data_IF_890294422352
#
_entry.id   IF_890294422352
#
_cell.length_a   1.000
_cell.length_b   1.000
_cell.length_c   1.000
_cell.angle_alpha   90.00
_cell.angle_beta   90.00
_cell.angle_gamma   90.00
#
_symmetry.space_group_name_H-M   'P 1'
#
loop_
_entity.id
_entity.type
_entity.pdbx_description
1 polymer ?
#
# COMPACT_ATOMS: atom_id res chain seq x y z
N UNK A 1 1.23 29.15 -22.85
CA UNK A 1 2.00 28.58 -22.14
C UNK A 1 1.30 28.07 -20.74
N UNK A 2 -0.06 27.04 -20.47
CA UNK A 2 -0.15 26.98 -19.69
C UNK A 2 0.84 26.58 -18.63
N UNK A 3 0.22 27.01 -17.38
CA UNK A 3 1.43 26.51 -16.02
C UNK A 3 0.94 25.73 -15.68
N UNK A 4 1.69 25.13 -15.72
CA UNK A 4 1.19 23.29 -14.87
C UNK A 4 1.12 23.76 -13.54
N UNK A 5 0.42 23.32 -12.96
CA UNK A 5 -0.58 22.77 -12.12
C UNK A 5 0.69 22.65 -10.60
N UNK A 6 1.14 23.08 -9.87
CA UNK A 6 1.81 22.66 -8.92
C UNK A 6 0.88 22.06 -7.69
N UNK A 7 1.40 20.91 -7.73
CA UNK A 7 0.57 19.96 -6.32
C UNK A 7 2.16 19.59 -5.26
N UNK A 8 1.19 19.87 -3.97
CA UNK A 8 1.92 19.62 -2.99
C UNK A 8 2.34 18.75 -2.76
N UNK A 9 3.63 17.70 -2.26
CA UNK A 9 3.82 16.78 -2.20
C UNK A 9 4.22 16.75 -0.93
N UNK A 10 4.32 16.19 0.16
CA UNK A 10 4.64 15.39 1.64
C UNK A 10 5.26 13.96 1.57
N UNK A 11 6.35 13.89 2.24
CA UNK A 11 7.15 12.65 2.24
C UNK A 11 7.01 11.81 3.60
N UNK A 12 6.77 10.42 4.04
CA UNK A 12 6.96 10.03 4.85
C UNK A 12 7.29 8.41 4.54
N UNK A 13 8.13 8.52 5.56
CA UNK A 13 8.46 6.89 5.95
C UNK A 13 7.90 5.79 6.05
N UNK A 14 7.96 4.81 5.46
CA UNK A 14 7.28 3.76 5.97
C UNK A 14 7.40 2.57 5.31
N UNK A 15 7.57 1.01 6.49
CA UNK A 15 8.31 0.08 6.40
C UNK A 15 7.06 -1.18 6.64
N UNK A 16 6.41 -1.58 5.08
CA UNK A 16 5.62 -2.07 5.56
C UNK A 16 5.70 -3.95 5.45
N UNK A 17 7.34 -4.11 6.54
CA UNK A 17 7.66 -5.18 7.20
C UNK A 17 7.44 -5.43 8.32
N UNK A 18 7.67 -3.93 8.84
CA UNK A 18 7.74 -3.63 10.52
C UNK A 18 6.35 -3.05 10.77
N UNK A 19 5.12 -4.22 11.24
CA UNK A 19 3.75 -3.21 11.48
C UNK A 19 3.67 -2.33 12.90
N UNK A 20 4.32 -2.66 13.62
CA UNK A 20 4.92 -1.49 14.29
C UNK A 20 5.56 0.05 13.62
N UNK A 21 5.45 0.43 12.49
CA UNK A 21 5.96 1.59 12.14
C UNK A 21 5.32 1.48 11.19
N UNK A 22 4.00 0.48 10.43
CA UNK A 22 2.59 0.64 9.72
C UNK A 22 1.88 1.56 10.82
N UNK A 23 2.02 0.92 11.96
CA UNK A 23 1.12 1.48 12.84
C UNK A 23 1.01 2.93 13.29
N UNK A 24 2.39 3.38 13.80
CA UNK A 24 2.87 4.71 13.67
C UNK A 24 2.75 5.65 12.56
N UNK A 25 3.13 5.64 11.23
CA UNK A 25 2.43 6.00 10.33
C UNK A 25 1.03 5.93 9.82
N UNK A 26 0.33 5.00 10.07
CA UNK A 26 -1.34 5.76 10.06
C UNK A 26 -1.53 6.63 11.19
N UNK A 27 -1.09 6.48 12.36
CA UNK A 27 -1.65 7.30 13.29
C UNK A 27 -1.04 8.50 13.34
N UNK A 28 0.13 8.99 12.49
CA UNK A 28 0.37 10.08 11.79
C UNK A 28 -0.06 10.37 11.17
N UNK A 29 -0.54 9.95 10.33
CA UNK A 29 -1.50 10.67 9.20
C UNK A 29 -2.71 11.05 9.59
N UNK A 30 -3.29 9.73 10.19
CA UNK A 30 -4.73 9.89 10.76
C UNK A 30 -5.25 11.41 11.56
N UNK A 31 -4.06 11.31 12.64
CA UNK A 31 -4.01 12.90 13.28
C UNK A 31 -3.90 13.89 12.75
N UNK A 32 -2.73 14.15 11.57
CA UNK A 32 -2.85 15.22 11.02
C UNK A 32 -4.44 15.41 9.81
N UNK A 33 -5.03 14.42 9.63
CA UNK A 33 -6.29 14.88 8.89
C UNK A 33 -7.26 14.63 10.28
N UNK A 34 -7.33 14.44 11.14
CA UNK A 34 -8.16 15.13 12.75
C UNK A 34 -7.75 16.11 12.93
N UNK A 35 -6.53 17.00 13.07
CA UNK A 35 -6.13 18.36 12.78
C UNK A 35 -6.87 19.08 11.75
N UNK A 36 -6.87 18.85 10.51
CA UNK A 36 -7.22 19.47 9.39
C UNK A 36 -5.83 19.98 9.09
N UNK A 37 -5.13 19.44 9.34
CA UNK A 37 -3.07 19.88 8.01
C UNK A 37 -3.39 19.33 7.18
N UNK A 38 -3.88 18.39 6.78
CA UNK A 38 -4.09 17.68 5.37
C UNK A 38 -5.88 17.07 5.39
N UNK A 39 -6.19 17.12 4.55
CA UNK A 39 -7.41 17.24 3.69
C UNK A 39 -7.95 15.16 3.72
N UNK A 40 -8.85 15.51 3.90
CA UNK A 40 -9.61 13.23 3.96
C UNK A 40 -8.98 12.35 2.85
N UNK A 41 -8.82 11.51 2.84
CA UNK A 41 -7.98 10.83 2.27
C UNK A 41 -9.04 10.14 0.71
N UNK A 42 -8.66 10.59 -0.14
CA UNK A 42 -9.51 10.70 -1.46
C UNK A 42 -8.82 9.17 -1.91
N UNK A 43 -7.77 8.71 -1.75
CA UNK A 43 -7.24 7.92 -2.04
C UNK A 43 -5.94 7.18 -1.86
N UNK A 44 -6.06 6.03 -2.30
CA UNK A 44 -4.64 5.52 -1.29
C UNK A 44 -4.13 4.28 -2.46
N UNK A 45 -3.12 4.47 -2.78
CA UNK A 45 -2.77 3.45 -3.47
C UNK A 45 -1.47 2.36 -3.01
N UNK A 46 -2.21 1.12 -2.89
CA UNK A 46 -1.03 -0.06 -2.33
C UNK A 46 -0.16 -0.43 -3.29
N UNK A 47 1.24 0.09 -3.54
CA UNK A 47 1.47 -0.51 -4.61
C UNK A 47 2.76 -0.86 -4.23
N UNK A 48 3.40 -0.45 -3.13
CA UNK A 48 4.77 -1.02 -2.85
C UNK A 48 5.08 -2.18 -2.73
N UNK A 49 5.68 -3.14 -3.53
CA UNK A 49 5.90 -4.49 -3.44
C UNK A 49 7.31 -5.31 -3.43
N UNK A 50 7.43 -6.69 -2.50
CA UNK A 50 8.46 -6.83 -2.67
C UNK A 50 8.94 -8.07 -2.94
N UNK A 51 9.66 -8.70 -3.80
CA UNK A 51 10.14 -9.98 -5.09
C UNK A 51 11.21 -10.75 -4.47
N UNK A 52 11.03 -11.81 -4.40
CA UNK A 52 12.20 -12.57 -3.87
C UNK A 52 12.20 -14.09 -4.92
N UNK A 53 13.32 -14.47 -5.58
CA UNK A 53 12.78 -15.68 -6.20
C UNK A 53 14.09 -16.89 -5.46
N UNK A 54 14.95 -16.88 -5.38
CA UNK A 54 15.94 -17.86 -4.80
C UNK A 54 16.01 -18.45 -3.33
N UNK A 55 15.46 -16.89 -2.75
CA UNK A 55 15.82 -17.15 -1.13
C UNK A 55 14.23 -16.94 -0.61
N UNK A 56 14.38 -16.72 0.95
CA UNK A 56 13.26 -16.83 1.69
C UNK A 56 13.15 -16.12 2.66
N UNK A 57 13.63 -14.63 2.77
CA UNK A 57 13.53 -13.67 3.61
C UNK A 57 12.40 -13.66 4.80
N UNK A 58 12.93 -13.76 5.94
CA UNK A 58 11.40 -13.71 7.23
C UNK A 58 11.90 -11.94 7.25
N UNK A 59 10.99 -11.66 8.07
CA UNK A 59 10.64 -10.38 9.25
C UNK A 59 11.49 -10.72 10.27
N UNK A 60 11.84 -9.57 10.91
CA UNK A 60 12.09 -9.62 12.64
C UNK A 60 10.95 -10.59 13.19
N UNK A 61 9.93 -10.86 12.90
CA UNK A 61 8.60 -11.65 13.36
C UNK A 61 8.51 -12.81 13.10
N UNK A 62 9.38 -12.93 12.19
CA UNK A 62 9.44 -14.61 11.83
C UNK A 62 8.51 -14.65 10.50
N UNK A 63 7.72 -13.73 9.88
CA UNK A 63 6.85 -14.01 8.90
C UNK A 63 7.70 -13.99 7.50
N UNK A 64 7.12 -14.56 6.66
CA UNK A 64 7.62 -14.48 4.83
C UNK A 64 7.85 -13.50 4.65
N UNK A 65 8.78 -12.80 3.77
CA UNK A 65 8.79 -11.15 3.85
C UNK A 65 7.86 -10.65 2.87
N UNK A 66 7.65 -11.50 1.78
CA UNK A 66 6.67 -11.18 0.42
C UNK A 66 5.08 -11.02 1.17
N UNK A 67 4.45 -11.46 2.12
CA UNK A 67 3.42 -11.93 2.65
C UNK A 67 3.35 -11.09 3.40
N UNK A 68 4.42 -10.60 4.20
CA UNK A 68 4.29 -9.54 5.38
C UNK A 68 4.34 -7.78 4.54
N UNK A 69 5.26 -7.72 3.55
CA UNK A 69 5.22 -6.31 2.96
C UNK A 69 3.54 -6.58 1.78
N UNK A 70 3.59 -6.89 0.77
CA UNK A 70 2.65 -7.45 0.07
C UNK A 70 1.00 -7.93 0.79
N UNK A 71 1.19 -8.48 1.34
CA UNK A 71 -0.23 -8.41 1.67
C UNK A 71 -0.46 -8.09 3.23
N UNK A 72 0.11 -8.32 4.32
CA UNK A 72 -0.27 -8.37 5.45
C UNK A 72 -0.07 -6.65 6.19
N UNK A 73 0.76 -6.07 5.16
CA UNK A 73 1.36 -4.81 5.75
C UNK A 73 0.56 -3.44 5.08
N UNK A 74 -0.06 -3.85 3.68
CA UNK A 74 -0.94 -3.35 3.37
C UNK A 74 -1.96 -3.18 3.52
N UNK A 75 -2.51 -4.36 3.97
CA UNK A 75 -3.89 -4.86 4.68
C UNK A 75 -4.02 -3.86 5.74
N UNK A 76 -3.04 -4.25 7.00
CA UNK A 76 -3.12 -3.44 7.94
C UNK A 76 -3.20 -1.62 8.03
N UNK A 77 -1.99 -1.46 6.98
CA UNK A 77 -2.13 0.12 6.67
C UNK A 77 -3.43 0.34 5.92
N UNK A 78 -4.57 0.04 5.62
CA UNK A 78 -5.41 -0.01 4.81
C UNK A 78 -6.80 -0.18 5.41
N UNK A 79 -6.77 -0.77 6.58
CA UNK A 79 -7.86 -0.88 7.81
C UNK A 79 -7.30 0.24 8.44
N UNK A 80 -6.24 0.79 9.34
CA UNK A 80 -5.91 1.80 9.97
C UNK A 80 -6.35 3.47 9.23
N UNK A 81 -6.20 3.27 8.42
CA UNK A 81 -6.57 4.71 7.53
C UNK A 81 -8.21 4.87 6.85
N UNK A 82 -8.91 3.77 7.12
CA UNK A 82 -10.35 4.13 6.12
C UNK A 82 -10.91 5.26 7.51
N UNK A 83 -10.56 5.53 8.61
CA UNK A 83 -11.13 6.13 9.41
C UNK A 83 -10.89 8.06 8.91
N UNK A 84 -9.71 7.73 8.15
CA UNK A 84 -9.36 9.37 7.55
C UNK A 84 -9.71 9.45 6.20
N UNK A 85 -10.05 8.41 5.48
CA UNK A 85 -10.53 8.34 4.42
C UNK A 85 -11.98 9.16 4.23
N UNK A 86 -12.11 9.92 2.79
CA UNK A 86 -13.65 10.44 2.58
C UNK A 86 -14.24 9.19 1.85
N UNK A 87 -15.96 9.15 2.68
CA UNK A 87 -16.75 7.90 3.35
C UNK A 87 -17.67 8.01 2.12
N UNK A 88 -17.51 8.96 0.80
CA UNK A 88 -18.12 9.01 -0.34
C UNK A 88 -17.23 8.60 -1.39
N UNK A 89 -16.21 9.31 -1.65
CA UNK A 89 -15.27 9.54 -3.10
C UNK A 89 -14.59 8.69 -2.68
N UNK A 90 -13.61 7.81 -1.16
CA UNK A 90 -12.64 7.55 -0.77
C UNK A 90 -12.36 6.19 -1.64
N UNK A 91 -11.39 5.93 -2.30
CA UNK A 91 -11.00 4.78 -2.78
C UNK A 91 -9.29 4.22 -2.28
N UNK A 92 -9.57 2.64 -2.17
CA UNK A 92 -8.50 2.08 -1.98
C UNK A 92 -7.78 1.35 -3.37
N UNK A 93 -7.07 1.53 -4.02
CA UNK A 93 -6.33 0.66 -5.13
C UNK A 93 -5.63 -0.12 -4.85
N UNK A 94 -5.58 -1.26 -5.14
CA UNK A 94 -4.37 -2.82 -4.89
C UNK A 94 -4.11 -2.83 -6.38
N UNK A 95 -2.97 -2.98 -5.86
CA UNK A 95 -2.00 -3.16 -6.97
C UNK A 95 -1.26 -4.76 -6.94
N UNK A 96 -1.44 -6.11 -7.83
CA UNK A 96 -1.54 -6.77 -8.14
C UNK A 96 -0.34 -7.38 -9.40
N UNK A 97 0.22 -8.49 -9.63
CA UNK A 97 1.15 -8.69 -10.51
C UNK A 97 0.79 -10.61 -11.45
N UNK A 98 1.34 -10.69 -12.50
CA UNK A 98 0.86 -11.78 -12.70
C UNK A 98 0.84 -12.90 -11.82
N UNK A 99 2.39 -12.88 -11.70
CA UNK A 99 2.74 -14.04 -10.45
C UNK A 99 1.69 -14.57 -10.06
N UNK A 100 0.78 -13.46 -9.31
CA UNK A 100 -0.30 -14.22 -8.58
C UNK A 100 -1.10 -15.46 -8.88
N UNK A 101 -0.93 -15.71 -10.54
CA UNK A 101 -1.71 -16.67 -11.28
C UNK A 101 -1.11 -17.85 -11.03
N UNK A 102 -0.98 -19.03 -10.01
CA UNK A 102 -1.01 -20.48 -10.22
C UNK A 102 -0.87 -21.93 -11.51
N UNK A 103 -1.10 -20.83 -12.43
CA UNK A 103 -1.24 -21.69 -13.77
C UNK A 103 -0.49 -21.29 -14.60
N UNK A 104 -0.30 -22.15 -15.45
CA UNK A 104 0.65 -21.77 -16.71
C UNK A 104 -0.77 -21.56 -17.66
N UNK A 105 -0.60 -20.21 -18.39
CA UNK A 105 -1.89 -20.43 -19.60
C UNK A 105 -1.49 -21.20 -20.33
N UNK A 106 -1.75 -22.92 -20.45
CA UNK A 106 -1.97 -23.17 -21.55
C UNK A 106 -2.57 -22.02 -22.38
N UNK A 107 -1.46 -21.02 -23.48
CA UNK A 107 -2.05 -20.51 -24.74
C UNK A 107 -2.54 -21.73 -25.34
N UNK A 108 -4.08 -21.81 -25.33
CA UNK A 108 -4.53 -22.70 -26.77
C UNK A 108 -4.88 -21.71 -27.68
N UNK A 109 -4.42 -22.12 -28.98
CA UNK A 109 -3.64 -21.24 -30.04
C UNK A 109 -4.50 -20.15 -30.05
N UNK A 110 -4.75 -19.00 -30.50
CA UNK A 110 -5.47 -18.17 -31.92
C UNK A 110 -5.21 -19.33 -33.04
N UNK A 111 -6.83 -19.65 -32.87
CA UNK A 111 -7.67 -20.00 -34.28
C UNK A 111 -8.10 -18.96 -34.80
#
# INVERSE_FOLDING_TARGET
MLATPTHSCEQLSLDLSRFDHVRRTAKIINSRVAAGEIASIQAIALNAGYEEFETQTRTEDGLDMTFAVNYLGHWLLALLLLQSMDREKGRVIWISSWSHKSSPHVDEGLD
#
